data_IF_651986092807
#
_entry.id   IF_651986092807
#
_cell.length_a   1.000
_cell.length_b   1.000
_cell.length_c   1.000
_cell.angle_alpha   90.00
_cell.angle_beta   90.00
_cell.angle_gamma   90.00
#
_symmetry.space_group_name_H-M   'P 1'
#
loop_
_entity.id
_entity.type
_entity.pdbx_description
1 polymer ?
#
# COMPACT_ATOMS: atom_id res chain seq x y z
N UNK A 1 41.53 -13.94 2.13
CA UNK A 1 42.78 -12.31 2.97
C UNK A 1 42.29 -11.45 2.96
N UNK A 2 41.93 -10.40 4.26
CA UNK A 2 42.82 -9.52 4.92
C UNK A 2 42.71 -7.85 4.66
N UNK A 3 41.52 -7.41 4.81
CA UNK A 3 41.03 -7.02 5.71
C UNK A 3 41.99 -5.28 5.77
N UNK A 4 41.51 -4.05 6.47
CA UNK A 4 41.72 -2.55 6.74
C UNK A 4 42.80 -2.05 6.12
N UNK A 5 42.20 -0.14 6.47
CA UNK A 5 41.50 0.37 7.41
C UNK A 5 41.73 1.51 7.26
N UNK A 6 40.53 2.32 7.42
CA UNK A 6 41.06 3.98 7.98
C UNK A 6 41.81 5.17 7.79
N UNK A 7 42.09 6.09 7.33
CA UNK A 7 41.86 7.47 8.15
C UNK A 7 41.87 8.46 7.98
N UNK A 8 40.83 9.82 7.83
CA UNK A 8 41.42 10.75 8.61
C UNK A 8 39.73 11.35 9.33
N UNK A 9 40.04 11.63 10.32
CA UNK A 9 39.32 12.13 11.42
C UNK A 9 39.60 13.69 11.46
N UNK A 10 39.19 14.63 11.63
CA UNK A 10 39.75 15.24 13.41
C UNK A 10 38.99 15.21 14.74
N UNK A 11 39.34 14.49 15.38
CA UNK A 11 39.32 14.69 16.53
C UNK A 11 38.74 15.63 17.26
N UNK A 12 37.01 15.64 17.91
CA UNK A 12 36.73 15.70 19.39
C UNK A 12 36.94 17.09 20.28
N UNK A 13 36.12 17.96 21.11
CA UNK A 13 35.13 17.23 21.73
C UNK A 13 33.88 16.96 22.06
N UNK A 14 33.49 15.86 22.26
CA UNK A 14 31.88 15.65 23.10
C UNK A 14 31.37 16.17 23.40
N UNK A 15 29.87 16.14 22.96
CA UNK A 15 28.50 16.47 23.56
C UNK A 15 27.45 16.40 22.92
N UNK A 16 26.80 15.45 22.19
CA UNK A 16 26.02 15.36 21.27
C UNK A 16 25.19 14.05 22.28
N UNK A 17 23.87 14.81 22.58
CA UNK A 17 22.45 13.89 23.30
C UNK A 17 22.64 12.47 22.91
N UNK A 18 22.56 12.01 23.43
CA UNK A 18 21.44 10.73 22.83
C UNK A 18 20.35 10.57 22.67
N UNK A 19 19.78 11.00 21.46
CA UNK A 19 18.48 10.52 20.67
C UNK A 19 18.70 9.18 20.72
N UNK A 20 18.60 8.05 21.32
CA UNK A 20 18.39 7.12 21.36
C UNK A 20 17.69 6.63 19.92
N UNK A 21 18.16 6.45 19.01
CA UNK A 21 17.44 5.81 18.19
C UNK A 21 16.24 4.20 19.17
N UNK A 22 15.06 4.50 18.93
CA UNK A 22 14.55 3.32 19.78
C UNK A 22 14.49 2.60 18.50
N UNK A 23 15.35 1.15 18.96
CA UNK A 23 15.11 -0.17 18.14
C UNK A 23 13.63 -0.69 18.49
N UNK A 24 13.24 -0.25 17.31
CA UNK A 24 11.79 -1.56 16.99
C UNK A 24 11.90 -2.94 17.70
N UNK A 25 11.60 -3.09 18.59
CA UNK A 25 11.62 -4.50 18.54
C UNK A 25 11.08 -5.29 17.42
N UNK A 26 11.65 -6.61 17.21
CA UNK A 26 11.08 -7.40 16.08
C UNK A 26 9.87 -7.81 16.19
N UNK A 27 9.56 -7.98 16.97
CA UNK A 27 7.85 -8.82 17.52
C UNK A 27 7.01 -7.24 17.54
N UNK A 28 7.27 -6.12 17.44
CA UNK A 28 6.27 -4.81 17.28
C UNK A 28 6.15 -4.63 15.33
N UNK A 29 7.11 -4.89 14.81
CA UNK A 29 7.46 -4.71 13.30
C UNK A 29 6.35 -6.02 12.81
N UNK A 30 6.04 -6.95 13.18
CA UNK A 30 5.13 -7.90 12.45
C UNK A 30 3.75 -7.87 13.59
N UNK A 31 3.80 -7.02 14.48
CA UNK A 31 2.62 -6.70 14.70
C UNK A 31 0.99 -6.40 13.86
N UNK A 32 1.46 -5.56 12.84
CA UNK A 32 0.56 -5.02 11.73
C UNK A 32 0.81 -5.49 10.86
N UNK A 33 0.98 -7.41 10.33
CA UNK A 33 1.23 -8.12 9.28
C UNK A 33 1.71 -7.13 8.18
N UNK A 34 0.46 -6.95 7.44
CA UNK A 34 0.85 -6.05 6.13
C UNK A 34 0.88 -4.85 6.38
N UNK A 35 0.47 -4.12 7.15
CA UNK A 35 0.03 -2.50 8.11
C UNK A 35 1.05 -2.05 8.63
N UNK A 36 0.93 -1.17 8.70
CA UNK A 36 1.84 0.02 9.51
C UNK A 36 1.81 0.15 10.54
N UNK A 37 2.39 0.14 11.92
CA UNK A 37 2.43 0.23 13.57
C UNK A 37 2.43 1.92 13.86
N UNK A 38 1.15 2.15 13.91
CA UNK A 38 1.27 3.86 14.10
C UNK A 38 0.80 4.27 15.56
N UNK A 39 0.90 5.17 15.89
CA UNK A 39 1.18 5.91 17.24
C UNK A 39 -0.18 6.92 16.89
N UNK A 40 -1.28 6.55 17.61
CA UNK A 40 -2.67 7.36 17.31
C UNK A 40 -2.80 8.14 18.88
N UNK A 41 -3.28 9.41 17.96
CA UNK A 41 -3.35 10.29 19.57
C UNK A 41 -5.29 11.04 19.18
N UNK A 42 -5.97 10.84 20.16
CA UNK A 42 -7.65 10.83 20.06
C UNK A 42 -7.22 12.50 20.47
N UNK A 43 -8.23 13.21 20.03
CA UNK A 43 -8.68 14.74 20.18
C UNK A 43 -7.31 15.36 20.90
N UNK A 44 -5.60 15.95 20.19
CA UNK A 44 -4.83 16.58 20.44
C UNK A 44 -4.25 16.38 21.61
N UNK A 45 -5.16 16.03 22.83
CA UNK A 45 -4.72 15.14 23.60
C UNK A 45 -3.35 14.47 24.20
N UNK A 46 -2.06 15.02 24.62
CA UNK A 46 -1.24 14.06 25.05
C UNK A 46 -1.07 12.88 25.64
N UNK A 47 -1.73 13.02 26.75
CA UNK A 47 -2.19 11.98 27.83
C UNK A 47 -2.79 10.61 26.65
N UNK A 48 -3.45 11.05 25.62
CA UNK A 48 -4.47 9.91 25.37
C UNK A 48 -3.82 9.18 24.21
N UNK A 49 -2.72 8.65 24.52
CA UNK A 49 -1.74 7.86 23.06
C UNK A 49 -2.32 6.43 22.92
N UNK A 50 -2.97 6.21 21.52
CA UNK A 50 -3.20 4.46 21.32
C UNK A 50 -2.09 3.99 20.17
N UNK A 51 -1.92 2.66 20.30
CA UNK A 51 -1.80 2.18 18.86
C UNK A 51 -2.38 1.63 17.96
N UNK A 52 -2.08 1.89 16.96
CA UNK A 52 -3.33 0.81 15.92
C UNK A 52 -2.59 0.83 14.60
N UNK A 53 -3.26 -0.05 13.68
CA UNK A 53 -2.63 -0.67 12.51
C UNK A 53 -3.11 -0.22 11.40
N UNK A 54 -2.62 0.68 10.37
CA UNK A 54 -2.89 1.36 9.44
C UNK A 54 -2.77 -0.18 8.27
N UNK A 55 -3.78 -0.31 7.96
CA UNK A 55 -3.87 -1.43 6.99
C UNK A 55 -3.91 -0.88 5.55
N UNK A 56 -3.47 -1.39 4.64
CA UNK A 56 -3.59 -1.07 2.97
C UNK A 56 -5.06 -1.88 2.07
N UNK A 57 -5.37 -0.89 0.99
CA UNK A 57 -7.02 -1.34 1.09
C UNK A 57 -6.97 -2.80 0.65
N UNK A 58 -6.00 -3.64 0.33
CA UNK A 58 -6.03 -4.88 0.31
C UNK A 58 -6.44 -5.86 1.73
N UNK A 59 -6.29 -5.49 2.41
CA UNK A 59 -6.21 -5.95 4.25
C UNK A 59 -6.70 -5.63 5.23
N UNK A 60 -7.10 -5.79 6.05
CA UNK A 60 -8.01 -5.46 7.12
C UNK A 60 -8.03 -6.27 8.22
N UNK A 61 -9.08 -6.02 9.37
CA UNK A 61 -8.76 -6.62 10.89
C UNK A 61 -7.69 -5.72 11.89
N UNK A 62 -8.03 -5.37 12.89
CA UNK A 62 -6.76 -4.94 14.19
C UNK A 62 -5.64 -4.76 13.75
N UNK A 63 -4.95 -6.18 13.30
CA UNK A 63 -3.95 -6.17 12.67
C UNK A 63 -2.89 -6.34 11.34
N UNK A 64 -4.54 -6.00 10.66
CA UNK A 64 -4.13 -6.33 8.95
C UNK A 64 -3.94 -7.44 8.37
N UNK A 65 -4.70 -8.30 9.71
CA UNK A 65 -4.52 -10.54 8.76
C UNK A 65 -5.08 -10.79 8.30
N UNK A 66 -6.22 -10.19 7.78
CA UNK A 66 -7.08 -11.13 6.91
C UNK A 66 -7.01 -10.08 5.47
N UNK A 67 -7.65 -10.14 3.80
CA UNK A 67 -6.73 -10.33 3.08
C UNK A 67 -8.27 -10.30 2.60
N UNK A 68 -8.74 -9.25 1.56
CA UNK A 68 -9.75 -8.74 1.30
C UNK A 68 -9.75 -10.07 -0.28
N UNK A 69 -11.06 -10.17 -0.88
CA UNK A 69 -11.88 -11.16 -1.66
C UNK A 69 -11.45 -10.04 -2.76
N UNK A 70 -10.60 -10.27 -4.00
CA UNK A 70 -10.55 -9.50 -4.94
C UNK A 70 -10.34 -10.09 -6.63
N UNK A 71 -10.81 -9.34 -7.56
CA UNK A 71 -10.80 -10.01 -8.88
C UNK A 71 -9.04 -9.19 -9.26
N UNK A 72 -8.00 -10.27 -9.97
CA UNK A 72 -7.04 -9.69 -10.40
C UNK A 72 -7.14 -9.18 -11.88
N UNK A 73 -6.94 -8.41 -12.78
CA UNK A 73 -7.23 -8.06 -14.15
C UNK A 73 -5.62 -7.91 -14.85
N UNK A 74 -5.36 -8.80 -15.75
CA UNK A 74 -4.36 -8.06 -16.25
C UNK A 74 -4.85 -7.95 -17.78
N UNK A 75 -4.02 -6.69 -18.18
CA UNK A 75 -4.40 -6.18 -19.63
C UNK A 75 -3.44 -5.90 -20.34
N UNK A 76 -3.43 -6.26 -21.92
CA UNK A 76 -2.47 -5.97 -22.40
C UNK A 76 -2.96 -5.24 -23.45
N UNK A 77 -2.74 -3.95 -24.10
CA UNK A 77 -3.56 -3.00 -24.92
C UNK A 77 -2.45 -2.80 -26.32
N UNK A 78 -2.36 -2.81 -26.92
CA UNK A 78 -1.40 -2.42 -28.21
C UNK A 78 -2.22 -1.56 -29.04
N UNK A 79 -2.14 -0.24 -29.58
CA UNK A 79 -2.57 0.54 -31.03
C UNK A 79 -1.86 0.08 -32.13
N UNK A 80 -3.13 0.46 -32.86
CA UNK A 80 -2.59 0.13 -34.33
C UNK A 80 -2.41 1.76 -35.20
N UNK A 81 -2.79 2.62 -34.48
CA UNK A 81 -1.57 3.97 -35.04
C UNK A 81 -1.61 4.38 -33.31
N UNK A 82 -0.18 5.86 -33.99
CA UNK A 82 0.21 6.35 -32.09
C UNK A 82 -0.71 7.70 -32.04
N UNK A 83 -1.90 7.85 -32.38
CA UNK A 83 -2.20 9.31 -32.22
C UNK A 83 -3.22 9.08 -31.40
N UNK A 84 -3.76 7.95 -30.80
CA UNK A 84 -5.17 7.54 -29.84
C UNK A 84 -4.93 7.57 -28.37
N UNK A 85 -5.83 8.28 -27.78
CA UNK A 85 -6.22 8.23 -26.30
C UNK A 85 -7.05 7.69 -26.49
N UNK A 86 -6.82 6.62 -25.15
CA UNK A 86 -8.51 5.83 -24.62
C UNK A 86 -8.84 5.84 -23.14
N UNK A 87 -9.34 6.26 -22.37
CA UNK A 87 -9.84 6.26 -21.87
C UNK A 87 -10.71 4.95 -20.97
N UNK A 88 -9.88 4.18 -20.59
CA UNK A 88 -10.12 2.90 -20.07
C UNK A 88 -11.01 3.00 -18.41
N UNK A 89 -12.51 2.57 -18.24
CA UNK A 89 -12.85 2.30 -17.29
C UNK A 89 -13.25 0.80 -16.87
N UNK A 90 -13.21 0.28 -15.58
CA UNK A 90 -13.17 -0.91 -15.45
C UNK A 90 -13.94 -1.55 -14.28
N UNK A 91 -15.25 -2.09 -14.02
CA UNK A 91 -15.59 -1.78 -13.18
C UNK A 91 -16.02 -3.60 -12.27
N UNK A 92 -15.57 -3.43 -10.91
CA UNK A 92 -16.11 -4.58 -10.20
C UNK A 92 -18.02 -4.55 -10.05
N UNK A 93 -18.51 -5.35 -10.83
CA UNK A 93 -19.82 -5.27 -10.61
C UNK A 93 -20.06 -6.67 -9.91
N UNK A 94 -21.21 -6.77 -8.69
CA UNK A 94 -22.02 -8.15 -8.69
C UNK A 94 -22.97 -7.65 -8.27
N UNK A 95 -24.34 -8.87 -8.02
CA UNK A 95 -25.43 -8.79 -8.20
C UNK A 95 -25.72 -8.92 -6.65
N UNK A 96 -25.87 -8.16 -5.83
CA UNK A 96 -26.91 -8.55 -4.39
C UNK A 96 -28.12 -8.30 -4.22
N UNK A 97 -28.80 -9.74 -4.87
CA UNK A 97 -30.58 -9.96 -4.69
C UNK A 97 -30.54 -9.21 -5.99
N UNK A 98 -31.21 -8.51 -6.22
CA UNK A 98 -32.21 -7.33 -7.24
C UNK A 98 -31.86 -6.14 -7.46
N UNK A 99 -30.63 -5.84 -6.66
CA UNK A 99 -29.51 -4.38 -6.70
C UNK A 99 -28.04 -5.07 -7.78
N UNK A 100 -27.93 -4.38 -8.61
CA UNK A 100 -26.60 -3.90 -8.76
C UNK A 100 -25.55 -3.43 -8.32
N UNK A 101 -24.39 -3.50 -7.64
CA UNK A 101 -23.83 -2.60 -6.33
C UNK A 101 -22.51 -2.69 -7.19
N UNK A 102 -21.83 -1.64 -7.53
CA UNK A 102 -20.54 -1.18 -7.78
C UNK A 102 -19.41 -1.43 -6.61
N UNK A 103 -18.67 -2.32 -6.47
CA UNK A 103 -18.01 -2.88 -5.66
C UNK A 103 -16.46 -2.11 -5.61
N UNK A 104 -16.20 -1.61 -6.72
CA UNK A 104 -15.07 -1.06 -7.20
C UNK A 104 -14.32 -0.74 -8.53
N UNK A 105 -14.05 0.18 -8.81
CA UNK A 105 -13.34 0.57 -10.01
C UNK A 105 -12.01 0.62 -10.21
N UNK A 106 -11.91 0.64 -11.72
CA UNK A 106 -10.42 1.52 -11.73
C UNK A 106 -10.30 1.89 -13.55
N UNK A 107 -10.08 3.66 -13.32
CA UNK A 107 -9.63 4.69 -14.47
C UNK A 107 -8.40 4.31 -14.54
N UNK A 108 -8.03 4.02 -16.09
CA UNK A 108 -6.77 3.96 -16.72
C UNK A 108 -6.41 4.75 -18.17
N UNK A 109 -6.02 5.53 -18.20
CA UNK A 109 -5.42 6.26 -19.82
C UNK A 109 -4.58 5.71 -20.60
N UNK A 110 -4.52 5.39 -21.46
CA UNK A 110 -3.56 4.23 -22.53
C UNK A 110 -3.07 5.64 -23.83
N UNK A 111 -2.46 6.18 -23.71
CA UNK A 111 -1.92 6.93 -24.89
C UNK A 111 -0.67 6.32 -25.76
N UNK A 112 -0.69 6.05 -27.04
CA UNK A 112 -0.28 4.97 -28.11
C UNK A 112 0.92 5.59 -28.56
N UNK A 113 1.08 7.04 -28.79
CA UNK A 113 2.39 7.61 -28.87
C UNK A 113 3.55 7.14 -28.10
N UNK A 114 3.05 7.45 -26.63
CA UNK A 114 4.28 7.16 -25.43
C UNK A 114 3.80 5.12 -25.55
N UNK A 115 3.25 4.16 -26.05
CA UNK A 115 3.30 3.10 -25.47
C UNK A 115 2.56 2.37 -26.03
N UNK A 116 3.80 1.45 -27.50
CA UNK A 116 3.57 0.37 -28.22
C UNK A 116 3.07 -0.76 -27.80
N UNK A 117 2.99 -0.94 -26.40
CA UNK A 117 2.38 -2.13 -25.91
C UNK A 117 2.27 -1.54 -24.19
N UNK A 118 1.25 -1.58 -23.93
CA UNK A 118 1.06 -1.29 -22.50
C UNK A 118 0.52 -2.74 -21.59
N UNK A 119 1.40 -2.79 -20.30
CA UNK A 119 0.14 -4.04 -19.60
C UNK A 119 -0.37 -3.17 -18.06
N UNK A 120 -1.26 -3.31 -17.93
CA UNK A 120 -1.73 -3.00 -16.38
C UNK A 120 -1.95 -4.34 -15.33
N UNK A 121 -1.45 -4.16 -14.52
CA UNK A 121 -2.10 -5.11 -13.26
C UNK A 121 -3.07 -4.25 -12.66
N UNK A 122 -4.50 -4.84 -12.60
CA UNK A 122 -5.69 -3.88 -12.09
C UNK A 122 -6.14 -4.65 -10.49
N UNK A 123 -6.27 -4.36 -9.41
CA UNK A 123 -6.94 -5.30 -8.49
C UNK A 123 -7.82 -4.56 -7.68
N UNK A 124 -9.31 -4.99 -8.84
CA UNK A 124 -10.38 -4.66 -7.83
C UNK A 124 -10.87 -5.45 -6.52
N UNK A 125 -11.12 -4.73 -5.98
CA UNK A 125 -11.31 -5.31 -4.45
C UNK A 125 -13.54 -5.37 -4.32
N UNK A 126 -13.59 -5.86 -3.54
CA UNK A 126 -15.14 -6.65 -2.86
C UNK A 126 -15.21 -5.15 -1.65
N UNK A 127 -16.36 -4.59 -1.71
CA UNK A 127 -16.69 -3.63 -0.83
C UNK A 127 -16.75 -4.13 0.67
N UNK A 128 -17.54 -5.22 0.54
CA UNK A 128 -17.72 -6.22 2.37
C UNK A 128 -16.54 -7.46 2.38
N UNK A 129 -16.40 -7.69 3.92
CA UNK A 129 -14.95 -8.06 4.62
C UNK A 129 -15.55 -9.03 5.42
N UNK A 130 -15.27 -9.91 4.98
CA UNK A 130 -15.10 -11.18 3.69
C UNK A 130 -16.85 -11.34 3.06
N UNK A 131 -16.86 -11.03 2.18
CA UNK A 131 -18.19 -11.14 0.69
C UNK A 131 -19.74 -11.93 1.18
N UNK A 132 -19.07 -13.38 2.05
CA UNK A 132 -19.61 -14.14 2.02
C UNK A 132 -19.49 -14.17 3.59
N UNK A 133 -20.59 -14.37 4.32
CA UNK A 133 -20.54 -15.15 5.65
C UNK A 133 -21.36 -16.37 5.58
#
# INVERSE_FOLDING_TARGET
MINRVAKLLPEQPDTINNTKYKIINSSLAWYCNHGIYVRFRLNGQYSNVTYRCFCPPHFYGDRCQYQNQRVSLTLKLMAFDRREIYIIFIFLIDDDGDRQEINSYDQSTYVSDITCQAFWNIYLLYSMRPKNN
#
